data_IF_564780153849
#
_entry.id   IF_564780153849
#
_cell.length_a   1.000
_cell.length_b   1.000
_cell.length_c   1.000
_cell.angle_alpha   90.00
_cell.angle_beta   90.00
_cell.angle_gamma   90.00
#
_symmetry.space_group_name_H-M   'P 1'
#
loop_
_entity.id
_entity.type
_entity.pdbx_description
1 polymer ?
#
# COMPACT_ATOMS: atom_id res chain seq x y z
N UNK A 1 -3.04 6.78 -6.09
CA UNK A 1 -3.58 6.09 -5.64
C UNK A 1 -4.23 6.06 -4.35
N UNK A 2 -3.41 6.67 -3.21
CA UNK A 2 -4.11 6.74 -1.83
C UNK A 2 -5.62 7.74 -2.32
N UNK A 3 -5.25 8.81 -2.99
CA UNK A 3 -6.33 9.39 -2.91
C UNK A 3 -7.23 8.97 -3.76
N UNK A 4 -7.14 7.95 -5.13
CA UNK A 4 -8.23 7.66 -5.30
C UNK A 4 -9.08 6.55 -4.59
N UNK A 5 -8.14 5.60 -3.84
CA UNK A 5 -8.96 4.99 -2.85
C UNK A 5 -9.61 5.83 -1.70
N UNK A 6 -9.46 7.14 -1.70
CA UNK A 6 -10.29 7.67 -0.77
C UNK A 6 -11.37 8.06 -0.90
N UNK A 7 -11.41 8.78 -2.65
CA UNK A 7 -12.38 9.01 -2.94
C UNK A 7 -13.41 7.36 -3.36
N UNK A 8 -13.18 6.51 -3.27
CA UNK A 8 -14.19 5.06 -3.13
C UNK A 8 -14.80 5.07 -1.94
N UNK A 9 -14.51 5.53 -0.95
CA UNK A 9 -15.04 4.97 0.55
C UNK A 9 -15.61 7.14 0.73
N UNK A 10 -15.75 7.96 -0.23
CA UNK A 10 -16.17 8.92 0.06
C UNK A 10 -15.41 10.19 1.16
N UNK A 11 -13.88 9.71 0.41
CA UNK A 11 -13.06 10.72 1.39
C UNK A 11 -12.59 11.68 0.35
N UNK A 12 -12.92 13.00 0.81
CA UNK A 12 -12.61 14.42 -0.06
C UNK A 12 -10.79 14.77 -0.06
N UNK A 13 -10.12 14.52 1.21
CA UNK A 13 -9.33 14.89 1.65
C UNK A 13 -8.28 14.80 2.46
N UNK A 14 -7.22 14.83 2.37
CA UNK A 14 -6.48 14.44 3.79
C UNK A 14 -6.02 15.79 4.47
N UNK A 15 -6.64 15.95 6.35
CA UNK A 15 -6.24 16.76 6.41
C UNK A 15 -4.45 16.56 7.29
N UNK A 16 -3.82 18.11 6.86
CA UNK A 16 -2.41 18.06 7.12
C UNK A 16 -2.44 18.42 8.42
N UNK A 17 -1.46 17.68 9.37
CA UNK A 17 -0.90 17.71 10.78
C UNK A 17 0.55 18.41 10.64
N UNK A 18 1.52 17.66 10.94
CA UNK A 18 2.23 18.31 10.93
C UNK A 18 3.55 16.79 10.00
N UNK A 19 4.23 16.18 10.25
CA UNK A 19 4.92 15.49 9.38
C UNK A 19 3.86 14.18 8.31
N UNK A 20 2.42 14.41 8.63
CA UNK A 20 1.86 13.09 8.29
C UNK A 20 0.36 14.16 7.70
N UNK A 21 -0.28 13.43 7.00
CA UNK A 21 -1.74 13.87 6.87
C UNK A 21 -2.75 12.65 7.23
N UNK A 22 -4.29 13.09 7.00
CA UNK A 22 -5.14 11.95 7.81
C UNK A 22 -6.24 12.15 7.64
N UNK A 23 -6.89 11.27 6.98
CA UNK A 23 -8.51 11.48 7.03
C UNK A 23 -9.27 10.09 7.48
N UNK A 24 -10.62 10.10 8.08
CA UNK A 24 -11.02 8.93 8.29
C UNK A 24 -12.19 8.78 7.77
N UNK A 25 -13.21 7.85 7.40
CA UNK A 25 -14.28 7.57 6.98
C UNK A 25 -15.04 8.13 7.91
N UNK A 26 -17.26 7.66 7.92
CA UNK A 26 -17.62 8.46 8.65
C UNK A 26 -18.04 7.80 10.24
N UNK A 27 -17.41 6.34 10.23
CA UNK A 27 -17.75 5.46 11.07
C UNK A 27 -16.72 5.23 11.81
N UNK A 28 -15.36 6.33 11.51
CA UNK A 28 -13.99 5.85 11.98
C UNK A 28 -13.45 4.45 12.02
N UNK A 29 -14.23 3.77 11.00
CA UNK A 29 -13.36 2.13 10.82
C UNK A 29 -12.53 2.12 9.88
N UNK A 30 -12.31 3.06 8.70
CA UNK A 30 -10.64 3.34 8.27
C UNK A 30 -10.30 4.71 8.50
N UNK A 31 -8.75 4.44 8.58
CA UNK A 31 -7.56 5.93 8.64
C UNK A 31 -6.97 5.89 7.84
N UNK A 32 -7.04 6.94 6.67
CA UNK A 32 -6.40 6.71 6.01
C UNK A 32 -4.79 7.63 6.24
N UNK A 33 -3.74 7.54 6.06
CA UNK A 33 -2.36 8.23 6.48
C UNK A 33 -1.51 8.28 5.58
N UNK A 34 -0.86 9.67 5.19
CA UNK A 34 -0.15 9.44 4.52
C UNK A 34 1.21 10.39 4.74
N UNK A 35 2.43 9.80 4.73
CA UNK A 35 3.92 10.66 5.38
C UNK A 35 3.87 11.96 4.35
N UNK A 36 4.09 13.06 5.13
CA UNK A 36 4.70 14.43 4.17
C UNK A 36 6.50 14.48 4.46
N UNK A 37 6.70 13.48 5.03
CA UNK A 37 8.35 13.23 4.89
C UNK A 37 8.83 12.53 3.68
N UNK A 38 10.25 12.55 3.44
CA UNK A 38 10.83 12.23 2.67
C UNK A 38 10.56 10.78 2.83
N UNK A 39 10.95 9.50 1.48
CA UNK A 39 10.45 7.87 1.97
C UNK A 39 11.12 7.26 3.30
N UNK A 40 12.45 8.12 3.25
CA UNK A 40 14.09 6.89 3.95
C UNK A 40 13.53 7.53 5.10
N UNK A 41 12.50 8.89 5.82
CA UNK A 41 11.76 9.52 6.75
C UNK A 41 10.70 8.97 7.32
N UNK A 42 9.71 7.78 6.71
CA UNK A 42 8.21 7.56 6.43
C UNK A 42 7.86 6.79 7.82
N UNK A 43 9.12 6.50 8.88
CA UNK A 43 8.74 6.22 10.06
C UNK A 43 8.24 7.32 11.09
N UNK A 44 9.13 7.93 11.40
CA UNK A 44 9.13 9.94 11.95
C UNK A 44 7.34 10.09 11.65
N UNK A 45 6.93 10.07 10.78
CA UNK A 45 5.05 10.36 10.45
C UNK A 45 4.30 9.04 10.84
N UNK A 46 5.21 7.77 10.86
CA UNK A 46 4.03 6.86 11.34
C UNK A 46 4.46 6.78 12.89
N UNK A 47 5.21 7.69 13.71
CA UNK A 47 5.41 7.15 14.87
C UNK A 47 4.84 8.06 15.58
N UNK A 48 4.63 9.56 15.03
CA UNK A 48 3.78 10.79 15.50
C UNK A 48 2.10 10.32 15.25
N UNK A 49 1.97 9.77 14.38
CA UNK A 49 0.36 9.37 14.13
C UNK A 49 0.16 8.18 15.04
N UNK A 50 0.75 7.32 15.51
CA UNK A 50 0.90 6.21 16.46
C UNK A 50 1.00 6.71 17.73
N UNK A 51 1.41 7.98 18.01
CA UNK A 51 1.23 8.91 19.11
C UNK A 51 -0.16 9.86 19.20
N UNK A 52 -0.39 10.13 18.26
CA UNK A 52 -1.48 10.85 18.12
C UNK A 52 -2.88 10.57 18.37
N UNK A 53 -2.91 8.75 17.37
CA UNK A 53 -4.13 8.33 17.39
C UNK A 53 -3.99 7.20 17.89
N UNK A 54 -5.11 6.56 18.37
CA UNK A 54 -5.33 5.11 19.33
C UNK A 54 -5.33 3.94 18.06
N UNK A 55 -4.39 3.27 17.63
CA UNK A 55 -4.03 2.60 16.70
C UNK A 55 -4.02 0.97 17.07
N UNK A 56 -3.52 0.96 18.55
CA UNK A 56 -3.83 -0.52 18.90
C UNK A 56 -4.62 -1.26 18.52
N UNK A 57 -4.24 -2.35 17.94
CA UNK A 57 -5.71 -3.86 17.60
C UNK A 57 -6.01 -3.39 16.08
N UNK A 58 -5.69 -2.00 15.65
CA UNK A 58 -5.95 -2.00 14.24
C UNK A 58 -5.30 -2.83 13.52
N UNK A 59 -5.61 -3.38 11.84
CA UNK A 59 -5.22 -3.78 10.77
C UNK A 59 -4.39 -2.93 10.50
N UNK A 60 -3.01 -2.52 9.92
CA UNK A 60 -2.38 -1.91 8.99
C UNK A 60 -2.04 -2.40 7.84
N UNK A 61 -2.36 -1.69 6.81
CA UNK A 61 -2.36 -1.99 5.80
C UNK A 61 -1.25 -0.76 4.76
N UNK A 62 -0.16 -1.17 4.69
CA UNK A 62 1.46 -0.34 3.77
C UNK A 62 0.85 -0.51 2.26
N UNK A 63 0.49 0.53 1.94
CA UNK A 63 0.72 0.68 0.04
C UNK A 63 2.18 0.74 -0.33
N UNK A 64 2.43 0.30 -0.71
CA UNK A 64 3.84 0.28 -1.83
C UNK A 64 3.94 -0.04 -3.14
N UNK A 65 4.96 0.43 -3.40
CA UNK A 65 5.04 0.18 -4.94
C UNK A 65 6.20 -0.55 -5.25
N UNK A 66 5.72 -1.78 -5.80
CA UNK A 66 6.42 -2.99 -5.79
C UNK A 66 7.42 -3.29 -7.10
N UNK A 67 8.93 -3.04 -7.27
CA UNK A 67 9.69 -3.56 -8.17
C UNK A 67 10.00 -4.45 -8.63
N UNK A 68 10.01 -5.94 -7.88
CA UNK A 68 10.08 -7.12 -7.76
C UNK A 68 8.75 -7.58 -9.11
N UNK A 69 7.72 -6.96 -8.85
CA UNK A 69 6.62 -7.82 -9.18
C UNK A 69 5.89 -7.10 -10.64
N UNK A 70 5.73 -7.94 -11.51
CA UNK A 70 5.23 -7.23 -12.99
C UNK A 70 4.42 -5.78 -12.75
N UNK A 71 4.03 -5.06 -13.41
CA UNK A 71 3.40 -3.94 -14.14
C UNK A 71 1.96 -4.54 -14.04
N UNK A 72 0.85 -4.20 -13.52
CA UNK A 72 -0.04 -4.71 -13.12
C UNK A 72 -1.07 -6.05 -11.94
N UNK A 73 0.40 -6.08 -11.65
CA UNK A 73 -0.15 -7.01 -9.99
C UNK A 73 -0.29 -6.54 -8.72
N UNK A 74 -1.19 -6.94 -8.00
CA UNK A 74 -1.53 -6.60 -6.89
C UNK A 74 -1.24 -7.78 -6.04
N UNK A 75 -0.56 -7.68 -4.75
CA UNK A 75 -0.14 -8.54 -3.79
C UNK A 75 -0.33 -8.17 -2.88
N UNK A 76 -0.72 -9.10 -1.65
CA UNK A 76 -1.11 -8.94 -0.30
C UNK A 76 0.29 -9.83 0.22
N UNK A 77 0.83 -9.40 1.27
CA UNK A 77 1.86 -9.65 2.38
C UNK A 77 2.09 -9.68 3.64
N UNK A 78 2.21 -10.42 4.44
CA UNK A 78 2.79 -10.34 5.66
C UNK A 78 3.76 -9.13 5.95
N UNK A 79 3.77 -8.08 6.45
CA UNK A 79 5.16 -7.20 7.16
C UNK A 79 6.15 -8.05 7.86
N UNK A 80 7.33 -8.58 7.04
CA UNK A 80 8.79 -8.72 7.52
C UNK A 80 9.56 -7.95 8.42
N UNK A 81 10.37 -8.33 9.00
CA UNK A 81 11.26 -7.33 9.45
C UNK A 81 12.82 -7.25 8.67
N UNK A 82 12.48 -8.10 7.81
CA UNK A 82 13.79 -7.87 6.79
C UNK A 82 13.52 -7.54 5.14
N UNK A 83 12.88 -6.50 5.45
CA UNK A 83 12.15 -6.33 4.21
C UNK A 83 13.50 -5.42 3.30
N UNK A 84 13.64 -5.38 1.41
CA UNK A 84 14.81 -4.31 0.72
C UNK A 84 14.12 -3.69 0.45
N UNK A 85 13.28 -2.61 0.50
CA UNK A 85 12.66 -1.27 0.24
C UNK A 85 13.23 -0.75 1.04
N UNK A 86 13.57 0.74 0.99
CA UNK A 86 14.17 1.45 2.06
C UNK A 86 13.18 2.42 2.67
N UNK A 87 11.73 2.73 2.13
CA UNK A 87 10.96 3.13 3.04
C UNK A 87 9.84 2.39 3.60
N UNK A 88 10.38 1.15 3.12
CA UNK A 88 9.82 0.20 4.09
C UNK A 88 10.77 -0.10 5.54
N UNK A 89 11.95 -0.33 5.22
CA UNK A 89 12.86 -0.71 5.92
C UNK A 89 13.15 -0.22 7.21
N UNK A 90 13.02 1.54 6.51
CA UNK A 90 12.79 2.30 8.75
C UNK A 90 11.72 2.09 8.82
N UNK A 91 10.59 1.91 8.71
CA UNK A 91 9.23 1.61 9.82
C UNK A 91 9.61 0.52 9.90
N UNK A 92 10.54 -0.19 10.23
CA UNK A 92 10.78 -1.69 11.13
C UNK A 92 11.41 -1.51 12.21
N UNK A 93 12.09 -0.19 12.63
CA UNK A 93 12.75 0.57 14.08
C UNK A 93 12.38 -0.63 15.00
N UNK A 94 11.08 -0.77 15.62
CA UNK A 94 10.50 -0.90 16.62
C UNK A 94 9.41 -1.45 17.08
N UNK A 95 8.15 -0.88 16.54
CA UNK A 95 7.19 -0.63 17.05
C UNK A 95 5.98 -1.19 16.63
N UNK A 96 6.30 -1.59 14.73
CA UNK A 96 5.25 -2.55 14.18
C UNK A 96 5.30 -4.31 14.27
N UNK A 97 6.18 -4.74 15.22
CA UNK A 97 6.14 -6.21 15.43
C UNK A 97 5.33 -6.56 16.13
N UNK A 98 4.45 -6.29 17.11
CA UNK A 98 3.36 -6.36 17.48
C UNK A 98 2.20 -5.97 17.00
N UNK A 99 1.74 -5.55 15.64
CA UNK A 99 0.97 -4.97 15.29
C UNK A 99 0.32 -6.01 13.78
N UNK A 100 -1.32 -5.95 13.79
CA UNK A 100 -1.29 -7.05 12.48
C UNK A 100 -1.27 -6.09 11.26
N UNK A 101 -0.14 -6.36 10.53
CA UNK A 101 0.74 -5.32 9.78
C UNK A 101 0.94 -6.16 8.31
N UNK A 102 0.24 -5.73 7.54
CA UNK A 102 0.46 -6.19 5.90
C UNK A 102 1.06 -4.89 5.73
N UNK A 103 1.56 -5.42 3.96
CA UNK A 103 1.62 -4.48 3.06
C UNK A 103 1.21 -5.06 1.76
N UNK A 104 0.44 -4.76 0.83
CA UNK A 104 0.06 -4.15 -0.43
C UNK A 104 0.84 -4.03 -1.26
N UNK A 105 1.81 -4.50 -2.47
CA UNK A 105 2.39 -4.10 -3.37
C UNK A 105 1.78 -4.04 -4.50
N UNK A 106 2.07 -2.77 -5.28
CA UNK A 106 1.49 -2.66 -6.14
C UNK A 106 2.45 -2.42 -7.46
N UNK A 107 2.75 -3.82 -8.22
CA UNK A 107 4.06 -4.13 -9.61
C UNK A 107 3.59 -2.46 -10.01
N UNK A 108 5.33 -2.42 -10.20
CA UNK A 108 5.71 -1.22 -11.05
C UNK A 108 6.53 -1.81 -11.94
N UNK A 109 7.63 -3.34 -11.60
CA UNK A 109 8.42 -3.64 -12.64
C UNK A 109 8.07 -4.69 -13.92
N UNK A 110 9.13 -5.43 -14.49
CA UNK A 110 10.41 -5.45 -13.55
C UNK A 110 10.91 -4.52 -13.53
N UNK A 111 11.87 -4.59 -12.64
CA UNK A 111 13.26 -3.75 -12.97
C UNK A 111 14.00 -4.09 -13.71
N UNK A 112 14.69 -2.92 -14.57
CA UNK A 112 15.42 -3.43 -15.43
C UNK A 112 16.77 -4.05 -15.35
N UNK A 113 16.75 -5.57 -15.73
CA UNK A 113 18.00 -6.51 -15.76
C UNK A 113 18.84 -6.38 -15.31
N UNK A 114 19.38 -5.10 -16.28
CA UNK A 114 21.05 -4.59 -15.78
C UNK A 114 21.48 -3.33 -15.15
N UNK A 115 20.05 -3.29 -13.82
CA UNK A 115 20.05 -1.62 -12.81
C UNK A 115 21.15 -2.27 -11.81
N UNK A 116 21.82 -1.29 -11.97
CA UNK A 116 22.72 -1.07 -10.00
C UNK A 116 22.03 -0.09 -9.56
N UNK A 117 22.18 -0.22 -7.72
CA UNK A 117 21.55 0.93 -6.99
C UNK A 117 21.39 2.02 -7.11
N UNK A 118 22.72 2.91 -7.43
CA UNK A 118 22.28 4.02 -8.57
C UNK A 118 21.63 4.52 -9.17
N UNK A 119 21.24 3.51 -10.75
CA UNK A 119 20.13 2.98 -11.41
C UNK A 119 18.75 3.31 -10.84
N UNK A 120 19.09 2.41 -9.95
CA UNK A 120 17.05 1.68 -9.44
C UNK A 120 16.16 3.13 -8.91
N UNK A 121 17.23 3.62 -8.13
CA UNK A 121 16.71 5.42 -7.61
C UNK A 121 16.52 6.43 -8.53
N UNK A 122 16.57 6.41 -9.84
CA UNK A 122 16.86 7.37 -10.89
C UNK A 122 15.13 6.49 -11.79
N UNK A 123 15.42 4.96 -11.51
CA UNK A 123 14.47 4.41 -12.43
C UNK A 123 12.70 4.54 -12.02
N UNK A 124 12.73 3.95 -10.00
CA UNK A 124 11.79 4.02 -9.17
C UNK A 124 11.09 5.89 -9.76
N UNK A 125 12.13 6.84 -9.47
CA UNK A 125 11.65 8.35 -9.61
C UNK A 125 11.24 8.58 -11.05
N UNK A 126 11.48 7.84 -12.06
CA UNK A 126 11.15 8.24 -13.13
C UNK A 126 9.45 8.07 -13.76
N UNK A 127 9.09 8.99 -14.54
CA UNK A 127 7.73 8.96 -15.06
C UNK A 127 6.84 7.73 -15.76
N UNK A 128 6.29 7.04 -15.15
CA UNK A 128 5.68 6.22 -16.28
C UNK A 128 4.84 6.88 -17.75
N UNK A 129 5.73 5.83 -18.73
CA UNK A 129 5.00 6.39 -19.94
C UNK A 129 3.45 6.06 -20.32
N UNK A 130 2.79 6.55 -21.03
CA UNK A 130 1.08 7.21 -21.57
C UNK A 130 0.67 5.54 -21.41
N UNK A 131 1.16 4.71 -21.43
CA UNK A 131 0.52 3.09 -22.32
C UNK A 131 0.63 2.45 -21.01
N UNK A 132 1.79 2.61 -19.74
CA UNK A 132 1.94 2.38 -18.25
C UNK A 132 0.69 2.93 -17.60
N UNK A 133 0.56 4.35 -17.70
CA UNK A 133 -0.33 5.60 -17.11
C UNK A 133 -1.73 4.36 -17.32
N UNK A 134 -2.24 4.34 -18.82
CA UNK A 134 -3.49 3.84 -18.73
C UNK A 134 -3.65 2.41 -18.53
N UNK A 135 -2.76 1.63 -18.04
CA UNK A 135 -2.58 0.00 -17.74
C UNK A 135 -2.62 0.47 -16.03
N UNK A 136 -2.45 1.26 -15.47
CA UNK A 136 -1.96 1.26 -14.05
C UNK A 136 -3.57 1.74 -13.85
N UNK A 137 -3.93 2.60 -14.65
CA UNK A 137 -5.10 3.87 -14.15
C UNK A 137 -6.30 3.26 -13.82
N UNK A 138 -6.60 2.29 -14.36
CA UNK A 138 -7.52 1.39 -14.64
C UNK A 138 -7.73 -0.23 -14.07
N UNK A 139 -7.56 -1.06 -14.75
CA UNK A 139 -7.15 -2.13 -14.16
C UNK A 139 -7.01 -2.45 -12.48
N UNK A 140 -5.70 -2.06 -12.56
CA UNK A 140 -4.72 -2.01 -11.22
C UNK A 140 -5.39 -1.30 -10.04
N UNK A 141 -5.88 -0.15 -10.47
CA UNK A 141 -6.67 0.57 -9.52
C UNK A 141 -8.05 -0.23 -8.89
N UNK A 142 -8.62 -0.22 -9.81
CA UNK A 142 -9.92 -1.73 -9.49
C UNK A 142 -9.52 -2.54 -8.73
N UNK A 143 -8.89 -3.19 -9.13
CA UNK A 143 -8.15 -4.64 -8.57
C UNK A 143 -7.50 -4.10 -7.10
N UNK A 144 -7.27 -2.95 -6.78
CA UNK A 144 -6.18 -2.38 -5.80
C UNK A 144 -7.69 -2.05 -5.16
N UNK A 145 -8.79 -1.15 -5.20
CA UNK A 145 -9.96 -1.08 -4.11
C UNK A 145 -10.71 -2.69 -4.03
N UNK A 146 -10.35 -3.27 -4.99
CA UNK A 146 -11.20 -4.76 -4.73
C UNK A 146 -10.69 -5.69 -3.33
N UNK A 147 -9.45 -5.55 -3.76
CA UNK A 147 -8.32 -5.93 -1.99
C UNK A 147 -8.78 -5.26 -1.29
N UNK A 148 -8.75 -3.93 -0.86
CA UNK A 148 -8.85 -3.45 0.09
C UNK A 148 -10.49 -3.70 0.98
N UNK A 149 -11.40 -3.66 -0.44
CA UNK A 149 -13.12 -4.02 0.05
C UNK A 149 -12.86 -5.26 1.04
N UNK A 150 -12.11 -6.36 0.13
CA UNK A 150 -12.21 -7.62 0.56
C UNK A 150 -11.38 -7.91 2.37
N UNK A 151 -10.34 -7.10 2.20
CA UNK A 151 -9.29 -7.15 3.33
C UNK A 151 -10.33 -6.49 4.80
N UNK A 152 -11.21 -5.05 4.19
CA UNK A 152 -12.46 -4.44 5.71
C UNK A 152 -13.16 -5.68 5.49
N UNK A 153 -13.75 -5.80 5.15
CA UNK A 153 -15.02 -6.91 5.07
C UNK A 153 -14.59 -8.29 5.64
N UNK A 154 -13.01 -8.65 5.91
CA UNK A 154 -12.97 -9.90 6.27
C UNK A 154 -12.83 -9.50 8.25
N UNK A 155 -13.14 -10.63 8.67
CA UNK A 155 -12.70 -11.11 10.23
C UNK A 155 -11.30 -11.17 10.18
N UNK A 156 -10.19 -10.93 9.09
CA UNK A 156 -8.84 -11.38 9.17
C UNK A 156 -8.13 -11.72 8.96
N UNK A 157 -6.59 -11.80 8.37
CA UNK A 157 -6.07 -12.13 7.37
C UNK A 157 -5.39 -13.35 7.86
N UNK A 158 -5.74 -14.79 7.64
CA UNK A 158 -4.85 -15.92 8.68
C UNK A 158 -3.71 -16.47 7.57
N UNK A 159 -3.96 -15.94 6.22
CA UNK A 159 -3.02 -16.71 4.90
C UNK A 159 -2.94 -15.57 4.02
N UNK A 160 -1.67 -14.98 3.55
CA UNK A 160 -1.93 -14.24 2.33
C UNK A 160 -1.83 -14.51 1.45
N UNK A 161 -1.36 -16.28 1.31
CA UNK A 161 -1.24 -16.65 0.19
C UNK A 161 -2.89 -17.27 -0.77
N UNK A 162 -3.42 -18.18 0.56
CA UNK A 162 -4.99 -18.62 0.38
C UNK A 162 -5.87 -16.94 0.35
N UNK A 163 -5.74 -15.80 0.94
CA UNK A 163 -6.29 -14.87 0.32
C UNK A 163 -6.15 -14.26 -1.27
N UNK A 164 -4.76 -14.42 -1.26
CA UNK A 164 -4.05 -13.69 -2.64
C UNK A 164 -4.78 -14.75 -3.73
N UNK A 165 -5.11 -16.03 -3.54
CA UNK A 165 -5.27 -16.93 -4.29
C UNK A 165 -7.13 -16.73 -4.67
N UNK A 166 -7.53 -16.38 -3.27
CA UNK A 166 -8.89 -16.11 -3.42
C UNK A 166 -9.30 -15.09 -3.92
N UNK A 167 -8.62 -13.72 -3.91
CA UNK A 167 -9.06 -13.08 -5.00
C UNK A 167 -8.43 -12.60 -6.01
N UNK A 168 -7.83 -13.79 -6.92
CA UNK A 168 -7.45 -13.86 -8.07
C UNK A 168 -8.43 -14.63 -8.66
N UNK A 169 -9.04 -16.01 -7.99
CA UNK A 169 -10.30 -16.36 -8.56
C UNK A 169 -11.87 -14.90 -8.42
N UNK A 170 -11.95 -14.24 -7.24
CA UNK A 170 -12.58 -13.59 -7.40
C UNK A 170 -12.66 -12.45 -8.23
N UNK A 171 -11.77 -12.23 -9.05
CA UNK A 171 -11.58 -11.07 -9.71
C UNK A 171 -11.79 -11.33 -11.39
N UNK A 172 -10.89 -12.76 -11.47
CA UNK A 172 -11.45 -13.42 -12.85
C UNK A 172 -13.08 -13.58 -13.30
N UNK A 173 -13.66 -13.84 -12.04
CA UNK A 173 -15.14 -14.09 -11.87
C UNK A 173 -15.75 -12.77 -12.31
N UNK A 174 -15.00 -12.11 -11.88
CA UNK A 174 -15.82 -10.62 -11.73
C UNK A 174 -15.97 -10.00 -13.33
N UNK A 175 -14.67 -10.21 -14.32
CA UNK A 175 -13.87 -9.39 -15.60
C UNK A 175 -14.89 -10.68 -16.55
N UNK A 176 -15.23 -11.58 -16.13
CA UNK A 176 -15.82 -12.53 -17.09
C UNK A 176 -17.07 -12.70 -17.22
N UNK A 177 -17.91 -11.99 -16.34
CA UNK A 177 -19.32 -11.55 -16.42
C UNK A 177 -19.72 -9.93 -16.60
#
# INVERSE_FOLDING_TARGET
MLNLLMKNYNIKQLTKKSVYSISKNQDESLIFVKSNSYMNESVKSWQKFEKDERVKGSLILILYDDFESNLGTVKLSKFKKNESHNGIKNLIASELKDLNCYKLGIGIGPKPSNATRETMASWVLSSFNLDQIKSIHEDVLELLIFYVQNIVESEGITDTNKFNARMTKLWISRNEN
#
